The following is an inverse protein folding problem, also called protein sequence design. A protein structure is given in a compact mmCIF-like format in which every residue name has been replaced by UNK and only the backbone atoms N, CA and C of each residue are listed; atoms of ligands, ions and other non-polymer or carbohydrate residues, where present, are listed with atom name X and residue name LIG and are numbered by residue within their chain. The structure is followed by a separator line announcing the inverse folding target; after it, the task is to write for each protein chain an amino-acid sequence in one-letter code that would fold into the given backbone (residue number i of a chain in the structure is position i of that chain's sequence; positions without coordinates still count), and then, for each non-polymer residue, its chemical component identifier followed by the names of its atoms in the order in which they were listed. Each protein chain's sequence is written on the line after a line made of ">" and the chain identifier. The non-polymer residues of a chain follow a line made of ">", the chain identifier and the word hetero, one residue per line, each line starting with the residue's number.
data_IF_446571066980
#
_entry.id   IF_446571066980
#
_cell.length_a   1.000
_cell.length_b   1.000
_cell.length_c   1.000
_cell.angle_alpha   90.00
_cell.angle_beta   90.00
_cell.angle_gamma   90.00
#
_symmetry.space_group_name_H-M   'P 1'
#
loop_
_entity.id
_entity.type
_entity.pdbx_description
1 polymer ?
#
# COMPACT_ATOMS: atom_id res chain seq x y z
N UNK A 1 1.41 1.04 9.46
CA UNK A 1 0.67 2.05 8.63
C UNK A 1 0.31 1.27 7.24
N UNK A 2 -0.73 1.73 6.83
CA UNK A 2 -1.95 1.50 5.81
C UNK A 2 -1.15 2.40 5.00
N UNK A 3 -1.04 1.55 3.57
CA UNK A 3 -0.68 2.54 2.42
C UNK A 3 -1.45 2.30 1.39
N UNK A 4 -1.97 3.34 0.93
CA UNK A 4 -3.20 3.85 -0.20
C UNK A 4 -2.04 4.05 -1.50
N UNK A 5 -2.87 3.95 -2.54
CA UNK A 5 -2.29 4.08 -3.68
C UNK A 5 -3.20 4.34 -4.80
N UNK A 6 -3.23 5.43 -5.24
CA UNK A 6 -4.07 6.32 -6.33
C UNK A 6 -3.62 6.26 -7.71
N UNK A 7 -4.50 6.16 -8.43
CA UNK A 7 -4.41 5.73 -9.86
C UNK A 7 -5.07 6.39 -10.44
N UNK A 8 -4.72 7.32 -11.51
CA UNK A 8 -5.27 8.54 -12.88
C UNK A 8 -5.55 7.98 -13.90
N UNK A 9 -6.46 7.01 -14.03
CA UNK A 9 -7.22 6.06 -15.27
C UNK A 9 -7.16 7.63 -16.44
N UNK A 10 -7.25 8.89 -16.68
CA UNK A 10 -7.52 9.62 -17.35
C UNK A 10 -6.36 9.39 -18.71
N UNK A 11 -6.76 9.30 -19.95
CA UNK A 11 -5.90 9.05 -20.94
C UNK A 11 -4.93 9.83 -21.03
N UNK A 12 -3.74 9.16 -21.34
CA UNK A 12 -2.71 10.07 -21.65
C UNK A 12 -1.84 10.36 -20.14
N UNK A 13 -2.33 10.69 -19.58
CA UNK A 13 -1.95 10.85 -17.62
C UNK A 13 -0.98 9.35 -17.56
N UNK A 14 -2.09 8.44 -17.31
CA UNK A 14 -1.71 7.28 -16.29
C UNK A 14 -0.77 6.96 -15.24
N UNK A 15 -0.85 7.73 -14.19
CA UNK A 15 -0.11 8.67 -13.19
C UNK A 15 -0.12 7.22 -11.73
N UNK A 16 0.32 6.67 -11.66
CA UNK A 16 0.24 6.29 -10.13
C UNK A 16 1.13 7.10 -8.93
N UNK A 17 0.29 7.01 -7.97
CA UNK A 17 0.72 7.77 -6.57
C UNK A 17 1.00 7.00 -5.13
N UNK A 18 1.24 6.82 -4.45
CA UNK A 18 1.40 5.93 -3.45
C UNK A 18 1.78 6.95 -2.05
N UNK A 19 0.72 6.60 -0.97
CA UNK A 19 0.77 7.54 0.28
C UNK A 19 0.59 6.47 1.55
N UNK A 20 1.43 6.64 2.29
CA UNK A 20 1.25 6.15 3.67
C UNK A 20 0.41 6.92 4.63
N UNK A 21 -0.95 6.11 5.00
CA UNK A 21 -1.83 7.04 5.95
C UNK A 21 -1.58 6.34 7.20
N UNK A 22 -2.25 7.11 8.09
CA UNK A 22 -2.35 6.91 9.93
C UNK A 22 -3.15 5.52 9.81
N UNK A 23 -4.63 5.45 9.13
CA UNK A 23 -5.59 4.82 9.01
C UNK A 23 -6.39 4.16 7.87
N UNK A 24 -6.65 3.38 7.59
CA UNK A 24 -7.48 3.07 6.16
C UNK A 24 -8.18 3.94 6.06
N UNK A 25 -9.55 4.18 6.68
CA UNK A 25 -10.08 5.02 6.60
C UNK A 25 -10.09 6.20 6.04
N UNK A 26 -9.14 7.02 6.84
CA UNK A 26 -8.10 8.24 6.34
C UNK A 26 -7.71 7.87 4.78
N UNK A 27 -7.56 7.02 4.59
CA UNK A 27 -7.06 6.78 3.36
C UNK A 27 -7.67 6.73 2.08
N UNK A 28 -9.46 6.25 2.39
CA UNK A 28 -10.17 5.90 1.82
C UNK A 28 -10.74 6.70 1.59
N UNK A 29 -11.09 8.36 2.21
CA UNK A 29 -11.86 9.95 2.17
C UNK A 29 -10.77 10.41 1.58
N UNK A 30 -9.27 10.60 1.92
CA UNK A 30 -8.16 11.35 1.15
C UNK A 30 -8.57 11.21 -0.42
N UNK A 31 -9.52 12.58 -1.13
CA UNK A 31 -9.23 12.69 -2.07
C UNK A 31 -7.23 13.64 -2.80
N UNK A 32 -7.40 12.94 -3.61
CA UNK A 32 -6.07 13.63 -4.10
C UNK A 32 -6.05 14.00 -5.38
N UNK A 33 -5.44 15.00 -5.72
CA UNK A 33 -5.20 15.67 -7.27
C UNK A 33 -4.25 15.00 -7.76
N UNK A 34 -4.31 14.63 -8.94
CA UNK A 34 -2.94 14.11 -9.88
C UNK A 34 -2.04 14.94 -10.16
N UNK A 35 -0.76 14.23 -9.65
CA UNK A 35 0.34 15.43 -10.18
C UNK A 35 0.69 16.14 -11.55
N UNK A 36 0.14 14.76 -12.30
CA UNK A 36 -0.07 15.36 -13.95
C UNK A 36 -0.83 16.25 -14.51
N UNK A 37 -2.16 15.96 -14.36
CA UNK A 37 -3.23 16.42 -14.98
C UNK A 37 -4.49 17.46 -14.31
N UNK A 38 -4.24 17.47 -12.73
CA UNK A 38 -5.08 17.60 -11.75
C UNK A 38 -6.25 16.81 -11.71
N UNK A 39 -7.05 15.90 -12.15
CA UNK A 39 -8.03 14.72 -12.20
C UNK A 39 -8.02 14.39 -10.31
N UNK A 40 -8.88 14.79 -9.50
CA UNK A 40 -9.21 13.74 -8.32
C UNK A 40 -9.40 12.69 -8.61
N UNK A 41 -8.50 12.06 -7.80
CA UNK A 41 -8.25 10.54 -7.33
C UNK A 41 -8.44 10.19 -6.11
N UNK A 42 -9.39 9.10 -5.80
CA UNK A 42 -9.61 8.34 -4.46
C UNK A 42 -8.47 7.29 -4.28
N UNK A 43 -8.69 6.76 -2.95
CA UNK A 43 -7.59 5.46 -2.80
C UNK A 43 -8.15 4.35 -3.52
N UNK A 44 -7.73 3.57 -4.72
CA UNK A 44 -7.99 2.81 -5.82
C UNK A 44 -7.40 1.48 -4.38
N UNK A 45 -6.40 1.41 -4.09
CA UNK A 45 -6.19 0.03 -3.16
C UNK A 45 -5.12 0.28 -1.50
N UNK A 46 -5.44 0.10 -0.54
CA UNK A 46 -5.38 -0.05 0.50
C UNK A 46 -4.23 -1.30 0.84
N UNK A 47 -3.22 -1.06 1.46
CA UNK A 47 -2.09 -2.38 1.56
C UNK A 47 -1.68 -2.14 3.00
N UNK A 48 -1.80 -3.21 3.79
CA UNK A 48 -1.18 -3.47 5.16
C UNK A 48 0.23 -3.66 4.98
N UNK A 49 1.29 -2.72 5.33
CA UNK A 49 2.27 -3.26 5.68
C UNK A 49 2.33 -4.17 7.38
N UNK A 50 2.27 -5.38 7.08
CA UNK A 50 2.24 -6.22 8.13
C UNK A 50 3.80 -5.92 9.15
N UNK A 51 4.61 -5.91 9.96
CA UNK A 51 5.37 -5.62 10.50
C UNK A 51 6.54 -6.94 10.43
N UNK A 52 6.93 -6.26 9.79
CA UNK A 52 8.09 -8.08 9.14
C UNK A 52 8.44 -8.40 10.55
N UNK A 53 7.94 -10.06 10.88
CA UNK A 53 7.82 -11.01 11.69
C UNK A 53 9.88 -10.90 12.39
N UNK A 54 10.22 -10.79 13.54
CA UNK A 54 11.95 -10.89 14.55
C UNK A 54 11.90 -12.28 13.46
N UNK A 55 12.93 -12.72 12.97
CA UNK A 55 13.71 -13.71 12.93
C UNK A 55 13.39 -14.63 14.14
N UNK A 56 14.01 -13.88 15.17
CA UNK A 56 14.34 -14.80 16.25
C UNK A 56 12.43 -15.25 16.89
N UNK A 57 11.38 -14.60 16.59
CA UNK A 57 10.19 -14.77 16.85
C UNK A 57 9.50 -15.97 16.11
N UNK A 58 10.26 -15.75 14.50
CA UNK A 58 9.91 -17.07 13.96
C UNK A 58 9.79 -18.23 14.08
N UNK A 59 8.91 -19.11 14.76
CA UNK A 59 8.85 -20.51 14.81
C UNK A 59 9.28 -21.49 13.84
N UNK A 60 9.71 -20.92 12.99
CA UNK A 60 10.43 -22.09 11.80
C UNK A 60 10.87 -22.69 11.98
N UNK A 61 9.99 -24.19 11.38
CA UNK A 61 10.66 -25.46 12.35
C UNK A 61 12.13 -25.31 12.05
N UNK A 62 12.98 -25.98 12.66
CA UNK A 62 14.35 -26.01 12.51
C UNK A 62 14.41 -27.57 11.28
N UNK A 63 14.72 -27.26 10.04
CA UNK A 63 14.84 -28.34 9.23
C UNK A 63 15.54 -29.30 10.16
N UNK A 64 14.83 -30.33 9.93
CA UNK A 64 15.70 -31.74 10.08
C UNK A 64 15.77 -32.64 8.87
N UNK A 65 17.07 -32.50 8.71
CA UNK A 65 17.42 -33.70 7.55
C UNK A 65 16.70 -34.85 7.86
N UNK A 66 15.87 -35.29 6.79
CA UNK A 66 15.43 -37.01 7.51
C UNK A 66 16.58 -37.78 7.02
N UNK A 67 17.32 -38.53 7.46
CA UNK A 67 18.21 -39.73 7.72
C UNK A 67 17.47 -41.10 6.83
#
# INVERSE_FOLDING_TARGET
>A
MPLCVYLCYTPGCQSKLERWMPTAEEGKQAEMPCPRCGTVMSCAWTGTQQETPNLKDSTAGVWKPKG
#
